data_IF_665756163105
#
_entry.id   IF_665756163105
#
_cell.length_a   1.000
_cell.length_b   1.000
_cell.length_c   1.000
_cell.angle_alpha   90.00
_cell.angle_beta   90.00
_cell.angle_gamma   90.00
#
_symmetry.space_group_name_H-M   'P 1'
#
loop_
_entity.id
_entity.type
_entity.pdbx_description
1 polymer ?
#
# COMPACT_ATOMS: atom_id res chain seq x y z
N UNK A 1 6.67 0.65 16.45
CA UNK A 1 5.76 2.17 17.15
C UNK A 1 4.45 1.58 17.45
N UNK A 2 4.12 2.16 18.52
CA UNK A 2 2.73 1.92 19.29
C UNK A 2 1.69 3.37 18.41
N UNK A 3 0.81 2.61 17.32
CA UNK A 3 -0.40 3.45 16.88
C UNK A 3 -0.88 4.22 18.06
N UNK A 4 -1.03 5.81 17.52
CA UNK A 4 -2.11 6.11 18.44
C UNK A 4 -3.79 6.42 18.34
N UNK A 5 -3.99 5.72 19.40
CA UNK A 5 -5.27 5.42 19.36
C UNK A 5 -6.17 6.44 20.12
N UNK A 6 -6.73 6.93 19.16
CA UNK A 6 -7.78 7.87 20.30
C UNK A 6 -9.60 7.38 20.25
N UNK A 7 -10.25 7.23 21.17
CA UNK A 7 -11.90 6.96 20.85
C UNK A 7 -12.61 8.17 21.92
N UNK A 8 -13.59 8.35 21.09
CA UNK A 8 -14.37 9.44 21.68
C UNK A 8 -15.63 9.05 21.67
N UNK A 9 -16.94 8.89 22.69
CA UNK A 9 -18.20 9.02 22.65
C UNK A 9 -18.68 10.22 22.54
N UNK A 10 -20.25 10.36 21.76
CA UNK A 10 -20.69 11.67 21.93
C UNK A 10 -22.56 11.35 22.40
N UNK A 11 -22.56 11.88 22.79
CA UNK A 11 -24.23 11.65 23.24
C UNK A 11 -24.77 10.00 23.19
N UNK A 12 -23.61 9.78 24.26
CA UNK A 12 -23.93 8.29 24.54
C UNK A 12 -22.94 7.79 26.07
N UNK A 13 -23.16 7.04 26.92
CA UNK A 13 -22.37 6.92 28.05
C UNK A 13 -21.08 6.13 27.90
N UNK A 14 -19.67 6.41 27.84
CA UNK A 14 -18.57 5.60 27.84
C UNK A 14 -19.14 4.11 28.15
N UNK A 15 -18.75 3.27 27.16
CA UNK A 15 -18.87 1.95 26.92
C UNK A 15 -17.47 1.09 27.29
N UNK A 16 -16.50 0.65 28.31
CA UNK A 16 -15.59 0.35 28.15
C UNK A 16 -15.16 -0.85 27.42
N UNK A 17 -16.50 -1.74 27.24
CA UNK A 17 -16.53 -2.80 26.05
C UNK A 17 -16.36 -2.17 24.85
N UNK A 18 -17.10 -1.59 24.57
CA UNK A 18 -16.95 -1.24 22.67
C UNK A 18 -15.52 -0.19 22.65
N UNK A 19 -14.63 0.19 23.85
CA UNK A 19 -13.83 0.94 23.61
C UNK A 19 -12.89 0.14 23.82
N UNK A 20 -12.86 -0.79 24.37
CA UNK A 20 -11.83 -2.13 24.35
C UNK A 20 -11.87 -2.72 22.85
N UNK A 21 -13.03 -2.83 22.36
CA UNK A 21 -13.15 -3.98 20.73
C UNK A 21 -12.29 -2.72 19.61
N UNK A 22 -13.20 -1.50 19.86
CA UNK A 22 -12.28 -0.49 18.97
C UNK A 22 -11.03 -0.46 19.04
N UNK A 23 -10.41 -0.23 20.04
CA UNK A 23 -8.99 -0.68 20.56
C UNK A 23 -8.64 -2.01 19.64
N UNK A 24 -9.01 -2.59 20.15
CA UNK A 24 -8.42 -4.37 19.06
C UNK A 24 -8.33 -4.54 17.97
N UNK A 25 -9.90 -3.81 17.62
CA UNK A 25 -9.78 -3.28 15.90
C UNK A 25 -8.75 -2.89 15.52
N UNK A 26 -8.70 -1.83 15.86
CA UNK A 26 -7.88 -0.39 15.25
C UNK A 26 -6.06 -1.16 15.58
N UNK A 27 -5.56 -1.96 16.35
CA UNK A 27 -4.47 -2.66 16.27
C UNK A 27 -4.84 -3.33 15.14
N UNK A 28 -5.79 -4.21 14.64
CA UNK A 28 -5.79 -5.06 13.71
C UNK A 28 -5.53 -4.47 12.03
N UNK A 29 -5.82 -3.22 11.95
CA UNK A 29 -5.52 -2.46 11.14
C UNK A 29 -4.06 -1.90 10.85
N UNK A 30 -3.22 -1.67 11.92
CA UNK A 30 -1.87 -1.56 11.92
C UNK A 30 -1.05 -2.81 10.96
N UNK A 31 -1.55 -4.17 11.58
CA UNK A 31 -1.15 -5.43 10.47
C UNK A 31 -1.46 -5.56 9.08
N UNK A 32 -2.38 -4.77 8.77
CA UNK A 32 -2.54 -4.49 7.14
C UNK A 32 -1.57 -3.51 6.63
N UNK A 33 -1.41 -2.20 7.37
CA UNK A 33 -0.43 -1.18 6.85
C UNK A 33 0.09 -0.65 8.42
N UNK A 34 1.89 -0.92 8.53
CA UNK A 34 2.40 -0.46 9.67
C UNK A 34 3.05 1.08 9.63
N UNK A 35 2.75 2.14 8.44
CA UNK A 35 2.66 3.44 8.28
C UNK A 35 1.53 4.10 8.81
N UNK A 36 0.53 3.66 9.46
CA UNK A 36 -0.71 4.41 9.80
C UNK A 36 0.10 5.41 11.48
N UNK A 37 -0.18 6.83 11.06
CA UNK A 37 0.12 7.67 12.48
C UNK A 37 -0.47 7.92 12.91
N UNK A 38 -1.95 7.53 13.03
CA UNK A 38 -2.60 8.05 13.90
C UNK A 38 -4.43 7.59 13.59
N UNK A 39 -5.29 7.50 14.51
CA UNK A 39 -6.44 6.79 14.39
C UNK A 39 -7.58 7.07 15.44
N UNK A 40 -8.20 7.78 14.70
CA UNK A 40 -9.11 8.49 15.96
C UNK A 40 -10.95 7.74 15.34
N UNK A 41 -11.50 7.25 16.12
CA UNK A 41 -12.68 6.84 16.75
C UNK A 41 -13.75 7.76 17.38
N UNK A 42 -14.78 8.13 16.51
CA UNK A 42 -15.97 8.57 17.16
C UNK A 42 -16.98 7.66 17.00
N UNK A 43 -17.88 7.66 17.84
CA UNK A 43 -18.90 6.64 18.38
C UNK A 43 -19.89 7.69 18.92
N UNK A 44 -20.91 7.55 18.38
CA UNK A 44 -22.26 9.06 18.56
C UNK A 44 -23.14 7.67 18.57
N UNK A 45 -24.15 8.07 19.63
CA UNK A 45 -25.42 7.83 19.52
C UNK A 45 -26.75 8.87 19.02
N UNK A 46 -27.63 8.59 18.20
CA UNK A 46 -28.39 9.41 17.60
C UNK A 46 -29.69 9.12 18.51
N UNK A 47 -29.82 10.32 19.29
CA UNK A 47 -31.24 10.12 20.32
C UNK A 47 -32.14 10.45 18.82
N UNK A 48 -33.20 9.30 18.78
CA UNK A 48 -34.51 9.50 18.12
C UNK A 48 -36.05 8.61 19.16
N UNK A 49 -36.62 8.92 18.93
CA UNK A 49 -37.76 8.84 20.12
C UNK A 49 -38.09 7.05 20.19
N UNK A 50 -38.25 6.58 21.05
CA UNK A 50 -38.91 5.31 21.42
C UNK A 50 -39.64 4.08 20.68
N UNK A 51 -39.73 4.00 19.01
CA UNK A 51 -40.26 3.22 18.14
C UNK A 51 -39.42 2.59 17.22
N UNK A 52 -37.96 3.26 16.81
CA UNK A 52 -37.32 2.32 16.01
C UNK A 52 -35.90 2.80 16.29
N UNK A 53 -34.89 1.50 16.42
CA UNK A 53 -33.70 0.95 16.31
C UNK A 53 -32.80 2.29 16.85
N UNK A 54 -31.98 1.97 18.30
CA UNK A 54 -30.71 3.02 18.27
C UNK A 54 -29.78 2.77 17.10
N UNK A 55 -29.34 3.66 16.22
CA UNK A 55 -29.13 4.66 15.61
C UNK A 55 -27.99 4.93 15.78
N UNK A 56 -26.58 4.21 15.89
CA UNK A 56 -25.26 4.80 16.47
C UNK A 56 -24.38 5.01 14.91
N UNK A 57 -24.13 5.56 15.03
CA UNK A 57 -22.79 6.67 14.30
C UNK A 57 -21.52 6.20 14.45
N UNK A 58 -20.78 5.70 13.20
CA UNK A 58 -19.46 5.43 13.45
C UNK A 58 -18.61 6.42 12.62
N UNK A 59 -17.66 7.17 13.26
CA UNK A 59 -16.46 7.56 12.12
C UNK A 59 -15.00 7.38 12.64
N UNK A 60 -14.69 7.04 11.53
CA UNK A 60 -13.04 6.24 11.69
C UNK A 60 -11.98 7.01 10.97
N UNK A 61 -11.10 8.24 11.20
CA UNK A 61 -10.44 8.51 10.78
C UNK A 61 -8.95 7.85 11.26
N UNK A 62 -8.16 7.35 9.80
CA UNK A 62 -6.38 7.16 9.48
C UNK A 62 -6.25 8.09 9.16
N UNK A 63 -5.10 8.64 9.86
CA UNK A 63 -3.86 9.44 9.01
C UNK A 63 -3.05 8.60 8.82
N UNK A 64 -2.57 8.74 7.47
CA UNK A 64 -1.39 8.06 6.66
C UNK A 64 -0.20 9.06 6.15
N UNK A 65 0.70 8.60 5.96
CA UNK A 65 2.13 9.70 5.14
C UNK A 65 1.60 9.93 3.87
N UNK A 66 1.27 11.41 4.28
CA UNK A 66 0.64 11.92 2.50
C UNK A 66 -0.76 11.90 2.49
N UNK A 67 -2.03 11.08 3.26
CA UNK A 67 -3.15 10.71 3.08
C UNK A 67 -3.92 10.41 4.33
N UNK A 68 -5.25 10.79 3.97
CA UNK A 68 -6.14 10.60 5.32
C UNK A 68 -7.54 9.78 4.90
N UNK A 69 -7.52 8.99 5.32
CA UNK A 69 -8.59 7.62 5.32
C UNK A 69 -9.65 8.03 5.75
N UNK A 70 -11.04 8.41 6.11
CA UNK A 70 -12.27 8.98 6.30
C UNK A 70 -13.38 7.85 5.98
N UNK A 71 -13.87 7.64 7.54
CA UNK A 71 -15.06 5.85 6.87
C UNK A 71 -16.43 6.64 8.06
N UNK A 72 -17.40 7.18 7.24
CA UNK A 72 -18.16 7.66 8.39
C UNK A 72 -19.77 6.41 7.57
N UNK A 73 -19.84 5.74 9.07
CA UNK A 73 -21.11 4.94 8.55
C UNK A 73 -22.28 5.05 9.43
N UNK A 74 -23.43 6.03 8.78
CA UNK A 74 -24.67 5.87 9.75
C UNK A 74 -25.12 4.96 8.85
N UNK A 75 -26.10 3.96 9.46
CA UNK A 75 -26.63 2.99 9.18
C UNK A 75 -28.63 3.42 9.35
N UNK A 76 -29.17 4.11 8.28
CA UNK A 76 -30.50 4.10 8.08
C UNK A 76 -31.78 3.35 8.26
N UNK A 77 -31.49 2.10 7.69
CA UNK A 77 -32.57 1.35 6.77
C UNK A 77 -32.47 0.06 7.12
N UNK A 78 -31.98 -1.05 7.78
CA UNK A 78 -31.48 -1.99 8.04
C UNK A 78 -31.76 -2.22 9.78
N UNK A 79 -32.93 -2.92 10.22
CA UNK A 79 -33.15 -3.46 11.54
C UNK A 79 -32.53 -4.26 12.63
N UNK A 80 -31.19 -4.72 11.84
CA UNK A 80 -29.83 -5.55 11.98
C UNK A 80 -29.30 -4.87 13.15
N UNK A 81 -29.29 -3.35 13.29
CA UNK A 81 -28.05 -2.96 14.30
C UNK A 81 -28.21 -2.19 15.66
N UNK A 82 -29.70 -2.46 16.23
CA UNK A 82 -29.55 -2.22 17.62
C UNK A 82 -28.29 -2.57 18.76
N UNK A 83 -26.91 -2.93 17.84
CA UNK A 83 -26.20 -3.24 18.36
C UNK A 83 -25.03 -2.36 18.27
N UNK A 84 -24.21 -1.87 19.23
CA UNK A 84 -23.10 -0.58 18.90
C UNK A 84 -21.65 -1.73 17.95
N UNK A 85 -21.74 -3.02 18.85
CA UNK A 85 -20.88 -3.64 18.51
C UNK A 85 -21.15 -3.71 16.90
N UNK A 86 -21.92 -4.21 16.41
CA UNK A 86 -21.95 -4.50 14.78
C UNK A 86 -21.77 -2.88 13.63
N UNK A 87 -22.29 -2.02 14.80
CA UNK A 87 -21.88 -0.83 13.85
C UNK A 87 -20.31 -0.66 13.88
N UNK A 88 -19.76 -0.82 15.45
CA UNK A 88 -18.39 -0.87 15.32
C UNK A 88 -17.76 -1.63 14.23
N UNK A 89 -17.30 -3.16 14.29
CA UNK A 89 -17.34 -4.19 13.04
C UNK A 89 -17.85 -4.15 11.72
N UNK A 90 -18.74 -3.12 11.67
CA UNK A 90 -18.96 -2.67 9.81
C UNK A 90 -18.29 -1.11 9.86
N UNK A 91 -17.93 0.05 10.00
CA UNK A 91 -17.05 0.79 10.38
C UNK A 91 -15.62 0.13 10.00
N UNK A 92 -15.05 -0.70 10.65
CA UNK A 92 -14.01 -1.41 10.74
C UNK A 92 -13.68 -2.19 9.68
N UNK A 93 -14.57 -2.84 9.20
CA UNK A 93 -14.78 -3.19 7.65
C UNK A 93 -14.29 -2.42 6.58
N UNK A 94 -15.42 -2.13 6.41
CA UNK A 94 -15.47 -0.70 5.55
C UNK A 94 -13.94 0.15 5.16
N UNK A 95 -13.28 0.83 6.47
CA UNK A 95 -11.93 1.18 6.91
C UNK A 95 -10.68 0.44 6.18
N UNK A 96 -11.24 -0.87 6.82
CA UNK A 96 -10.13 -1.91 6.30
C UNK A 96 -9.97 -2.13 4.82
N UNK A 97 -11.19 -2.11 4.44
CA UNK A 97 -11.24 -2.25 2.50
C UNK A 97 -11.18 -0.57 1.91
N UNK A 98 -11.52 0.24 2.38
CA UNK A 98 -10.56 1.46 2.26
C UNK A 98 -8.97 1.60 2.30
N UNK A 99 -8.36 1.38 3.16
CA UNK A 99 -7.04 0.65 3.85
C UNK A 99 -6.47 -0.12 2.36
N UNK A 100 -7.21 -1.01 2.11
CA UNK A 100 -6.60 -2.08 1.35
C UNK A 100 -6.71 -1.62 0.14
N UNK A 101 -7.46 -0.87 -0.68
CA UNK A 101 -7.60 -0.30 -1.52
C UNK A 101 -6.69 0.76 -1.84
N UNK A 102 -6.13 1.38 -0.38
CA UNK A 102 -5.40 2.53 -0.63
C UNK A 102 -4.07 2.33 -0.86
N UNK A 103 -3.63 0.89 -0.13
CA UNK A 103 -2.38 0.16 0.20
C UNK A 103 -2.42 -0.37 -1.43
N UNK A 104 -3.25 -0.93 -2.05
CA UNK A 104 -3.10 -1.49 -3.45
C UNK A 104 -2.97 -0.16 -4.40
N UNK A 105 -3.79 0.93 -3.93
CA UNK A 105 -3.02 2.13 -4.81
C UNK A 105 -1.51 2.55 -4.56
N UNK A 106 -1.46 2.41 -3.32
CA UNK A 106 -0.13 2.91 -2.95
C UNK A 106 1.07 1.51 -3.73
N UNK A 107 0.90 0.54 -3.98
CA UNK A 107 1.43 -0.43 -4.02
C UNK A 107 0.87 -1.02 -5.60
N UNK A 108 -0.23 -0.35 -6.25
CA UNK A 108 -0.63 -0.28 -7.82
C UNK A 108 0.00 1.15 -8.29
N UNK A 109 0.59 1.87 -7.64
CA UNK A 109 1.33 3.40 -8.45
C UNK A 109 2.94 2.92 -7.92
N UNK A 110 3.38 1.83 -7.16
CA UNK A 110 4.25 1.51 -6.96
C UNK A 110 4.72 0.29 -8.26
N UNK A 111 3.64 0.14 -8.35
CA UNK A 111 3.41 -1.15 -10.07
C UNK A 111 2.85 -0.21 -11.22
N UNK A 112 2.95 0.88 -11.21
CA UNK A 112 2.41 1.72 -12.14
C UNK A 112 2.77 2.99 -12.45
N UNK A 113 3.15 3.82 -11.33
CA UNK A 113 4.13 5.11 -12.14
C UNK A 113 5.35 5.65 -11.65
N UNK A 114 6.06 4.64 -11.49
CA UNK A 114 7.48 4.90 -11.50
C UNK A 114 7.82 4.70 -13.08
N UNK A 115 8.22 5.30 -13.89
CA UNK A 115 9.23 4.70 -15.73
C UNK A 115 9.53 3.24 -15.00
N UNK A 116 9.23 2.38 -15.01
CA UNK A 116 10.13 1.40 -14.60
C UNK A 116 11.53 1.12 -15.04
N UNK A 117 12.23 1.35 -13.78
CA UNK A 117 13.97 1.73 -13.50
C UNK A 117 15.04 2.16 -14.91
N UNK A 118 14.53 2.80 -15.62
CA UNK A 118 15.28 2.70 -16.76
C UNK A 118 17.34 3.08 -16.00
N UNK A 119 18.10 1.95 -16.84
CA UNK A 119 19.21 2.53 -16.88
C UNK A 119 20.09 2.13 -18.42
N UNK A 120 21.25 2.31 -18.32
CA UNK A 120 21.86 2.15 -19.46
C UNK A 120 23.10 1.12 -18.95
N UNK A 121 23.50 0.18 -20.22
CA UNK A 121 24.74 -1.10 -20.02
C UNK A 121 25.62 -0.11 -19.13
N UNK A 122 26.11 -0.36 -18.71
CA UNK A 122 27.70 0.05 -18.02
C UNK A 122 28.81 -0.83 -18.09
N UNK A 123 28.25 -2.05 -17.95
CA UNK A 123 29.26 -3.20 -18.56
C UNK A 123 28.41 -4.26 -18.77
N UNK A 124 28.78 -5.26 -19.85
CA UNK A 124 28.20 -6.39 -20.00
C UNK A 124 29.59 -7.57 -20.52
N UNK A 125 29.85 -8.31 -19.95
CA UNK A 125 30.94 -9.52 -20.25
C UNK A 125 30.06 -10.90 -20.79
N UNK A 126 29.19 -11.10 -22.37
CA UNK A 126 29.00 -12.19 -22.53
C UNK A 126 29.66 -13.88 -22.50
N UNK A 127 30.82 -13.76 -22.37
CA UNK A 127 31.73 -15.15 -22.27
C UNK A 127 31.61 -15.84 -20.84
N UNK A 128 31.24 -14.22 -19.62
CA UNK A 128 31.04 -15.21 -18.23
C UNK A 128 29.55 -14.70 -18.02
N UNK A 129 28.19 -14.82 -18.81
CA UNK A 129 27.03 -14.25 -18.30
C UNK A 129 26.76 -13.39 -17.62
N UNK A 130 27.46 -12.63 -17.60
CA UNK A 130 27.00 -11.06 -16.77
C UNK A 130 26.89 -9.34 -17.51
N UNK A 131 26.21 -8.82 -17.00
CA UNK A 131 26.78 -7.46 -17.02
C UNK A 131 26.29 -6.44 -15.62
N UNK A 132 26.00 -5.78 -15.99
CA UNK A 132 25.54 -4.00 -15.01
C UNK A 132 24.88 -3.13 -15.25
N UNK A 133 24.20 -2.50 -15.01
CA UNK A 133 23.30 -1.37 -15.83
C UNK A 133 23.28 -0.62 -14.77
N UNK A 134 23.77 1.11 -15.04
CA UNK A 134 23.99 2.23 -14.28
C UNK A 134 22.69 2.75 -14.34
N UNK A 135 22.30 2.80 -13.04
CA UNK A 135 21.02 3.69 -13.11
C UNK A 135 20.95 5.33 -12.97
N UNK A 136 20.27 6.06 -13.30
CA UNK A 136 20.37 7.47 -13.38
C UNK A 136 21.15 7.86 -11.60
N UNK A 137 20.79 7.56 -10.88
CA UNK A 137 20.85 7.63 -9.21
C UNK A 137 22.49 7.21 -8.91
N UNK A 138 23.30 6.24 -10.35
CA UNK A 138 24.51 6.41 -9.68
C UNK A 138 24.43 4.90 -9.26
N UNK A 139 23.54 4.17 -9.04
CA UNK A 139 23.40 2.30 -8.63
C UNK A 139 23.64 1.59 -9.66
N UNK A 140 24.76 0.75 -9.30
CA UNK A 140 24.98 -0.34 -9.96
C UNK A 140 24.13 -1.89 -9.88
N UNK A 141 23.50 -2.06 -11.05
CA UNK A 141 22.23 -3.12 -11.17
C UNK A 141 22.80 -4.36 -11.67
N UNK A 142 23.26 -5.61 -10.79
CA UNK A 142 24.26 -6.21 -11.68
C UNK A 142 22.79 -7.53 -12.38
N UNK A 143 23.01 -7.89 -13.88
CA UNK A 143 22.37 -9.09 -14.82
C UNK A 143 22.74 -10.16 -15.28
N UNK A 144 22.23 -11.33 -15.67
CA UNK A 144 22.62 -12.07 -16.76
C UNK A 144 21.89 -12.61 -17.94
N UNK A 145 22.21 -13.02 -18.50
CA UNK A 145 21.46 -13.73 -19.45
C UNK A 145 20.07 -13.91 -19.54
N UNK A 146 19.85 -15.00 -18.35
CA UNK A 146 18.44 -15.43 -17.60
C UNK A 146 17.58 -14.15 -17.58
N UNK A 147 17.99 -13.05 -16.91
CA UNK A 147 17.33 -11.34 -17.13
C UNK A 147 16.82 -11.19 -18.27
N UNK A 148 17.92 -10.89 -19.00
CA UNK A 148 16.80 -10.52 -20.34
C UNK A 148 15.82 -10.96 -21.27
N UNK A 149 14.77 -10.19 -21.32
CA UNK A 149 13.28 -10.77 -22.11
C UNK A 149 13.33 -10.15 -23.07
N UNK A 150 13.48 -11.44 -24.17
CA UNK A 150 12.69 -10.49 -25.67
C UNK A 150 13.72 -9.84 -26.49
N UNK A 151 15.03 -10.48 -25.80
CA UNK A 151 15.98 -9.91 -26.91
C UNK A 151 17.52 -10.49 -26.74
N UNK A 152 18.48 -10.64 -27.32
CA UNK A 152 19.43 -10.86 -27.65
C UNK A 152 20.64 -10.68 -26.35
N UNK A 153 20.84 -11.88 -24.98
CA UNK A 153 21.87 -11.30 -24.45
C UNK A 153 23.26 -10.52 -25.26
N UNK A 154 23.47 -11.07 -26.08
CA UNK A 154 24.70 -10.88 -26.92
C UNK A 154 24.97 -9.83 -27.57
N UNK A 155 23.78 -9.68 -27.93
CA UNK A 155 23.59 -8.13 -28.75
C UNK A 155 23.85 -6.52 -28.01
N UNK A 156 23.54 -7.05 -27.11
CA UNK A 156 23.63 -5.60 -26.12
C UNK A 156 24.81 -5.04 -25.93
N UNK A 157 25.20 -3.57 -26.19
CA UNK A 157 25.80 -2.50 -26.35
C UNK A 157 26.03 -2.46 -24.81
N UNK A 158 27.68 -1.47 -24.17
CA UNK A 158 27.54 -0.38 -23.65
C UNK A 158 26.67 0.57 -24.22
N UNK A 159 26.17 1.61 -22.54
CA UNK A 159 25.10 2.47 -23.79
C UNK A 159 23.52 2.30 -24.16
N UNK A 160 23.18 0.87 -23.94
CA UNK A 160 21.87 0.18 -24.69
C UNK A 160 21.29 0.86 -22.86
N UNK A 161 19.90 1.32 -23.64
CA UNK A 161 18.66 2.16 -22.91
C UNK A 161 18.07 0.33 -23.22
N UNK A 162 18.10 0.40 -21.64
CA UNK A 162 17.36 -0.86 -20.80
C UNK A 162 16.00 -0.57 -19.89
N UNK A 163 15.04 -1.34 -19.34
CA UNK A 163 14.23 -0.80 -18.92
C UNK A 163 14.39 -2.41 -17.58
N UNK A 164 14.41 -2.17 -15.94
CA UNK A 164 14.59 -3.19 -15.58
C UNK A 164 13.97 -3.74 -14.58
N UNK A 165 13.70 -4.63 -13.76
CA UNK A 165 12.87 -4.97 -12.53
C UNK A 165 13.78 -5.64 -11.66
N UNK A 166 14.01 -5.04 -10.18
CA UNK A 166 15.10 -5.38 -8.96
C UNK A 166 14.69 -6.63 -8.74
N UNK A 167 15.24 -7.50 -8.11
CA UNK A 167 14.78 -8.86 -7.46
C UNK A 167 15.00 -8.43 -5.89
N UNK A 168 13.68 -9.07 -5.39
CA UNK A 168 13.49 -8.66 -4.25
C UNK A 168 14.12 -9.26 -3.12
N UNK A 169 14.65 -10.15 -3.61
CA UNK A 169 15.23 -11.39 -2.45
C UNK A 169 16.75 -11.66 -2.72
N UNK A 170 16.99 -10.75 -3.21
CA UNK A 170 18.61 -10.47 -4.31
C UNK A 170 19.78 -10.27 -2.83
N UNK A 171 20.79 -10.81 -1.88
CA UNK A 171 21.40 -10.28 -1.67
C UNK A 171 22.74 -8.96 -1.81
N UNK A 172 22.42 -8.66 -3.10
CA UNK A 172 22.94 -7.41 -3.52
C UNK A 172 21.44 -7.24 -4.87
N UNK A 173 22.17 -5.79 -5.22
CA UNK A 173 21.15 -5.34 -6.23
C UNK A 173 21.47 -6.16 -7.28
N UNK A 174 20.46 -6.73 -8.21
CA UNK A 174 20.07 -7.58 -8.85
C UNK A 174 19.17 -7.71 -9.53
N UNK A 175 19.23 -7.71 -11.13
CA UNK A 175 17.64 -7.44 -12.35
C UNK A 175 17.19 -8.65 -12.20
N UNK A 176 16.01 -8.66 -11.99
CA UNK A 176 15.29 -10.34 -12.04
C UNK A 176 15.03 -10.53 -13.85
N UNK A 177 14.70 -9.04 -14.41
CA UNK A 177 13.55 -9.04 -15.78
C UNK A 177 14.67 -7.49 -16.42
N UNK A 178 14.58 -7.38 -17.55
CA UNK A 178 15.55 -7.05 -18.53
C UNK A 178 14.77 -6.50 -20.06
N UNK A 179 13.93 -5.60 -20.47
CA UNK A 179 13.83 -4.95 -21.77
C UNK A 179 14.54 -4.10 -22.14
N UNK A 180 15.08 -4.40 -23.40
CA UNK A 180 15.95 -3.04 -24.53
C UNK A 180 14.51 -2.23 -24.89
N UNK A 181 14.59 -0.76 -24.41
CA UNK A 181 14.41 0.20 -25.27
C UNK A 181 14.37 0.98 -26.26
N UNK A 182 16.05 1.34 -26.33
CA UNK A 182 16.99 2.14 -27.41
C UNK A 182 18.58 0.97 -27.52
N UNK A 183 18.28 0.32 -28.53
CA UNK A 183 19.89 -0.14 -28.78
C UNK A 183 19.83 0.66 -29.63
N UNK A 184 21.60 1.27 -29.19
CA UNK A 184 22.42 2.35 -29.72
C UNK A 184 22.98 1.46 -30.56
N UNK A 185 23.30 0.87 -31.64
CA UNK A 185 23.59 0.35 -33.16
C UNK A 185 24.76 1.94 -33.35
N UNK A 186 25.94 1.62 -33.31
CA UNK A 186 26.78 2.40 -33.59
C UNK A 186 26.84 2.55 -35.02
N UNK A 187 26.10 3.00 -35.73
CA UNK A 187 25.87 3.29 -37.15
C UNK A 187 27.47 3.86 -37.53
N UNK A 188 28.39 3.73 -38.23
CA UNK A 188 29.05 4.44 -38.48
C UNK A 188 30.55 4.89 -38.28
#
# INVERSE_FOLDING_TARGET
MKLPINVVFRNMERAEAAEEKAIHLAQKLERYYQGIMRCDIVIEAEHRHHYKGNLYHIRIDLTLPGSELVVSKSHGDEHAHEDVYVAIRDAFNAMKRQLQSHVRKIRGHVKHHESAPQGKIAEIYPPADYGFIETLDGRRIRFTSASVVAYDFEKLEIGDIVRFIEAEDAIAPAASTIRVEKHLSAEG
#
